data_IF_599351336103
#
_entry.id   IF_599351336103
#
_cell.length_a   1.000
_cell.length_b   1.000
_cell.length_c   1.000
_cell.angle_alpha   90.00
_cell.angle_beta   90.00
_cell.angle_gamma   90.00
#
_symmetry.space_group_name_H-M   'P 1'
#
loop_
_entity.id
_entity.type
_entity.pdbx_description
1 polymer ?
#
# COMPACT_ATOMS: atom_id res chain seq x y z
N UNK A 1 9.57 9.94 13.08
CA UNK A 1 9.37 8.87 12.18
C UNK A 1 8.11 8.71 11.56
N UNK A 2 7.94 8.80 9.76
CA UNK A 2 6.82 8.09 9.12
C UNK A 2 6.58 6.56 9.40
N UNK A 3 5.08 6.38 9.72
CA UNK A 3 4.55 5.57 10.02
C UNK A 3 3.73 5.40 8.67
N UNK A 4 3.41 4.48 7.65
CA UNK A 4 2.20 4.32 6.32
C UNK A 4 1.73 2.67 6.69
N UNK A 5 0.32 2.51 6.55
CA UNK A 5 -0.31 1.25 6.99
C UNK A 5 -0.60 1.36 5.66
N UNK A 6 -1.22 0.09 5.02
CA UNK A 6 -1.28 -0.11 3.46
C UNK A 6 -2.30 -0.89 3.96
N UNK A 7 -3.65 -1.20 2.61
CA UNK A 7 -4.16 -2.55 2.42
C UNK A 7 -4.93 -2.40 1.51
N UNK A 8 -5.25 -3.56 0.81
CA UNK A 8 -6.30 -3.48 -0.95
C UNK A 8 -7.78 -4.31 -0.22
N UNK A 9 -8.81 -4.09 -1.48
CA UNK A 9 -9.73 -4.42 -1.27
C UNK A 9 -10.16 -4.49 -2.63
N UNK A 10 -10.66 -6.17 -3.07
CA UNK A 10 -10.95 -6.14 -4.52
C UNK A 10 -11.91 -7.44 -4.35
N UNK A 11 -13.13 -6.89 -5.44
CA UNK A 11 -14.50 -7.58 -5.46
C UNK A 11 -14.14 -8.55 -7.18
N UNK A 12 -14.38 -9.67 -6.84
CA UNK A 12 -14.36 -10.74 -8.21
C UNK A 12 -12.38 -10.68 -8.56
N UNK A 13 -11.52 -10.85 -7.97
CA UNK A 13 -10.33 -11.64 -7.55
C UNK A 13 -9.82 -12.13 -9.43
N UNK A 14 -9.84 -11.72 -10.44
CA UNK A 14 -9.34 -10.04 -10.80
C UNK A 14 -10.76 -9.36 -10.96
N UNK A 15 -10.57 -7.89 -10.24
CA UNK A 15 -11.81 -6.86 -10.63
C UNK A 15 -11.68 -5.57 -9.51
N UNK A 16 -12.85 -4.89 -9.56
CA UNK A 16 -13.12 -3.68 -8.98
C UNK A 16 -12.46 -3.72 -7.67
N UNK A 17 -10.93 -2.78 -7.72
CA UNK A 17 -10.15 -2.34 -6.43
C UNK A 17 -9.89 -1.51 -5.85
N UNK A 18 -10.17 -1.49 -4.43
CA UNK A 18 -9.77 -0.02 -3.64
C UNK A 18 -8.84 -0.06 -2.76
N UNK A 19 -7.79 0.74 -2.58
CA UNK A 19 -6.63 0.48 -2.07
C UNK A 19 -6.85 1.88 -0.66
N UNK A 20 -6.26 1.51 0.45
CA UNK A 20 -6.68 2.28 2.19
C UNK A 20 -5.00 2.66 2.19
N UNK A 21 -4.37 4.02 2.81
CA UNK A 21 -3.02 4.28 3.41
C UNK A 21 -3.46 4.86 4.37
N UNK A 22 -3.07 4.84 5.80
CA UNK A 22 -2.91 5.70 6.68
C UNK A 22 -1.60 5.92 6.60
N UNK A 23 -1.07 6.51 6.90
CA UNK A 23 0.02 8.42 7.33
C UNK A 23 0.06 8.47 8.17
N UNK A 24 0.65 7.94 9.40
CA UNK A 24 1.19 8.82 10.38
C UNK A 24 2.68 9.53 10.41
N UNK A 25 2.84 10.73 10.71
CA UNK A 25 3.81 11.39 11.35
C UNK A 25 3.80 12.11 12.61
N UNK A 26 5.01 12.79 13.17
CA UNK A 26 4.52 13.71 14.54
C UNK A 26 3.56 14.87 14.21
N UNK A 27 3.73 15.44 12.86
CA UNK A 27 2.49 16.60 12.83
C UNK A 27 1.34 16.75 12.19
N UNK A 28 1.78 15.47 11.43
CA UNK A 28 0.66 15.04 10.41
C UNK A 28 -0.09 13.33 10.60
N UNK A 29 -0.97 13.35 9.55
CA UNK A 29 -1.97 11.64 10.06
C UNK A 29 -2.79 12.09 9.06
N UNK A 30 -2.93 11.76 7.98
CA UNK A 30 -3.49 11.23 6.64
C UNK A 30 -4.16 10.06 6.55
N UNK A 31 -5.40 10.14 5.89
CA UNK A 31 -6.22 9.15 5.55
C UNK A 31 -6.36 8.87 4.15
N UNK A 32 -6.13 7.94 3.23
CA UNK A 32 -6.34 7.92 1.49
C UNK A 32 -7.18 6.62 1.38
N UNK A 33 -8.02 7.16 0.61
CA UNK A 33 -8.85 5.82 0.24
C UNK A 33 -9.57 6.56 -1.02
N UNK A 34 -8.61 5.25 -2.12
CA UNK A 34 -8.36 5.27 -3.40
C UNK A 34 -8.80 4.55 -4.30
N UNK A 35 -9.71 4.94 -5.18
CA UNK A 35 -10.26 3.92 -6.25
C UNK A 35 -9.37 3.12 -7.37
N UNK A 36 -8.66 2.30 -7.22
CA UNK A 36 -8.41 2.01 -8.65
C UNK A 36 -8.96 1.94 -9.91
N UNK A 37 -8.40 2.66 -10.95
CA UNK A 37 -9.09 2.62 -12.28
C UNK A 37 -8.99 1.67 -13.24
N UNK A 38 -8.33 0.45 -12.89
CA UNK A 38 -8.11 -0.88 -13.52
C UNK A 38 -8.45 -1.85 -12.37
N UNK A 39 -9.19 -3.28 -13.32
CA UNK A 39 -9.31 -4.29 -12.19
C UNK A 39 -7.68 -4.60 -12.23
N UNK A 40 -7.71 -5.37 -11.04
CA UNK A 40 -6.51 -5.76 -10.45
C UNK A 40 -6.58 -7.11 -9.61
N UNK A 41 -6.49 -8.43 -9.37
CA UNK A 41 -5.87 -9.43 -8.59
C UNK A 41 -5.66 -8.74 -7.13
N UNK A 42 -6.00 -9.40 -6.00
CA UNK A 42 -5.70 -8.83 -4.50
C UNK A 42 -4.59 -8.83 -4.19
N UNK A 43 -3.16 -9.54 -4.89
CA UNK A 43 -2.14 -9.45 -4.57
C UNK A 43 -1.64 -8.05 -5.62
N UNK A 44 -2.10 -7.81 -6.38
CA UNK A 44 -2.10 -6.53 -7.30
C UNK A 44 -2.30 -5.81 -6.69
N UNK A 45 -3.17 -5.21 -6.35
CA UNK A 45 -3.95 -4.07 -5.50
C UNK A 45 -3.26 -3.98 -4.38
N UNK A 46 -2.55 -5.01 -3.92
CA UNK A 46 -1.59 -5.00 -2.43
C UNK A 46 -0.47 -4.50 -2.59
N UNK A 47 -0.04 -4.87 -3.89
CA UNK A 47 1.00 -3.61 -4.38
C UNK A 47 0.83 -2.80 -4.80
N UNK A 48 -0.36 -2.10 -5.09
CA UNK A 48 -0.51 -1.21 -5.74
C UNK A 48 -0.57 0.04 -4.16
N UNK A 49 -1.16 -0.38 -3.23
CA UNK A 49 -1.45 0.09 -2.01
C UNK A 49 -0.15 0.57 -1.84
N UNK A 50 0.76 0.02 -1.28
CA UNK A 50 1.90 0.31 -1.02
C UNK A 50 2.62 1.62 -1.46
N UNK A 51 2.62 0.91 -3.03
CA UNK A 51 3.14 1.90 -4.42
C UNK A 51 2.61 3.42 -4.44
N UNK A 52 1.09 3.74 -3.84
CA UNK A 52 0.48 4.52 -4.25
C UNK A 52 0.86 5.42 -2.95
N UNK A 53 0.71 4.73 -1.44
CA UNK A 53 1.27 5.62 -0.20
C UNK A 53 2.90 6.02 -0.44
N UNK A 54 3.67 5.04 -1.55
CA UNK A 54 4.86 5.87 -1.48
C UNK A 54 5.14 6.96 -2.62
N UNK A 55 4.10 7.15 -3.40
CA UNK A 55 3.91 8.21 -4.51
C UNK A 55 3.28 9.16 -3.25
N UNK A 56 2.68 9.34 -2.65
CA UNK A 56 2.29 10.16 -1.65
C UNK A 56 3.39 10.76 -0.94
N UNK A 57 3.97 9.91 -0.48
CA UNK A 57 5.03 10.60 0.58
C UNK A 57 5.82 11.39 -0.04
N UNK A 58 6.43 10.66 -1.15
CA UNK A 58 7.42 11.44 -1.76
C UNK A 58 6.84 12.97 -2.63
N UNK A 59 5.50 13.20 -3.12
CA UNK A 59 4.65 14.21 -3.83
C UNK A 59 5.01 15.24 -2.58
N UNK A 60 4.53 14.91 -1.19
CA UNK A 60 4.21 15.88 -0.17
C UNK A 60 5.97 15.68 0.25
N UNK A 61 6.93 15.93 0.02
CA UNK A 61 8.16 16.01 0.60
C UNK A 61 8.51 15.47 1.63
N UNK A 62 7.56 14.11 2.30
CA UNK A 62 7.76 13.76 3.27
C UNK A 62 8.70 12.05 3.01
N UNK A 63 10.06 12.65 2.74
CA UNK A 63 11.54 11.23 2.61
C UNK A 63 12.36 11.56 3.41
N UNK A 64 12.53 12.79 4.30
CA UNK A 64 13.99 12.78 4.65
C UNK A 64 14.01 12.57 6.43
N UNK A 65 12.17 11.54 6.58
CA UNK A 65 13.00 10.58 8.03
C UNK A 65 13.03 9.04 7.76
N UNK A 66 12.75 8.14 8.79
CA UNK A 66 12.51 6.54 9.08
C UNK A 66 11.33 6.47 8.22
N UNK A 67 11.25 5.52 7.19
CA UNK A 67 9.61 4.98 6.72
C UNK A 67 9.67 3.46 7.38
N UNK A 68 8.65 3.60 8.06
CA UNK A 68 7.85 2.16 9.04
C UNK A 68 6.77 1.52 8.44
N UNK A 69 6.59 0.73 7.34
CA UNK A 69 5.49 0.79 6.52
C UNK A 69 4.94 -0.82 7.73
N UNK A 70 3.55 -0.95 7.17
CA UNK A 70 2.90 -2.34 7.92
C UNK A 70 1.80 -2.47 6.61
N UNK A 71 1.83 -3.87 6.64
CA UNK A 71 0.82 -4.48 5.82
C UNK A 71 0.21 -5.95 6.42
N UNK A 72 -1.04 -6.01 6.07
CA UNK A 72 -1.53 -7.88 6.06
C UNK A 72 -1.12 -8.81 5.30
N UNK A 73 -0.76 -7.97 4.35
CA UNK A 73 -0.25 -8.93 3.18
C UNK A 73 1.49 -9.55 3.16
N UNK A 74 1.47 -10.66 3.80
CA UNK A 74 2.87 -11.53 3.97
C UNK A 74 3.67 -11.46 2.98
N UNK A 75 3.03 -11.25 1.41
CA UNK A 75 3.28 -11.14 0.48
C UNK A 75 3.89 -10.27 0.01
N UNK A 76 3.54 -9.16 -0.18
CA UNK A 76 3.85 -7.48 0.23
C UNK A 76 5.12 -7.50 0.98
N UNK A 77 5.22 -8.04 2.40
CA UNK A 77 5.81 -7.58 3.62
C UNK A 77 7.45 -8.73 2.91
N UNK A 78 7.00 -10.01 2.17
CA UNK A 78 7.97 -10.82 2.19
C UNK A 78 9.06 -10.21 0.65
N UNK A 79 8.04 -10.08 0.22
CA UNK A 79 8.86 -9.84 -1.39
C UNK A 79 9.59 -8.18 -1.02
N UNK A 80 9.55 -7.02 -0.40
CA UNK A 80 10.00 -5.99 -0.29
C UNK A 80 11.53 -6.08 0.63
N UNK A 81 11.01 -6.95 1.61
CA UNK A 81 12.16 -7.47 2.61
C UNK A 81 13.45 -8.56 1.52
N UNK A 82 12.91 -9.25 1.12
CA UNK A 82 13.97 -9.80 0.21
C UNK A 82 14.44 -9.32 -0.90
N UNK A 83 14.07 -8.28 -1.49
CA UNK A 83 13.86 -7.78 -2.88
C UNK A 83 13.70 -8.63 -3.82
N UNK A 84 12.68 -10.08 -3.99
CA UNK A 84 12.35 -10.80 -4.57
C UNK A 84 10.79 -11.33 -4.37
N UNK A 85 10.25 -11.46 -6.00
CA UNK A 85 9.09 -11.84 -5.62
C UNK A 85 9.43 -13.14 -6.60
N UNK A 86 8.56 -14.46 -5.79
CA UNK A 86 8.79 -15.15 -7.70
C UNK A 86 7.75 -15.61 -8.68
N UNK A 87 6.65 -14.71 -8.87
CA UNK A 87 5.97 -14.06 -9.80
C UNK A 87 6.26 -13.58 -10.80
N UNK A 88 6.66 -13.35 -12.06
CA UNK A 88 7.00 -11.98 -12.56
C UNK A 88 5.98 -10.83 -12.91
N UNK A 89 4.67 -11.30 -13.12
CA UNK A 89 3.71 -9.90 -12.44
C UNK A 89 3.95 -9.27 -11.97
N UNK A 90 4.57 -9.49 -10.18
CA UNK A 90 4.67 -8.59 -9.55
C UNK A 90 6.07 -7.91 -9.62
N UNK A 91 6.82 -8.43 -10.23
CA UNK A 91 8.40 -7.82 -10.29
C UNK A 91 8.81 -6.02 -10.64
N UNK A 92 7.64 -6.12 -11.66
CA UNK A 92 7.32 -4.60 -11.78
C UNK A 92 6.96 -3.64 -11.00
N UNK A 93 6.16 -3.90 -10.28
CA UNK A 93 5.51 -3.67 -8.74
C UNK A 93 7.01 -3.34 -8.03
N UNK A 94 7.60 -4.56 -7.85
CA UNK A 94 8.69 -4.88 -6.15
C UNK A 94 10.02 -3.67 -7.02
N UNK A 95 10.17 -4.05 -8.55
CA UNK A 95 11.66 -2.68 -8.75
C UNK A 95 10.99 -1.36 -8.95
N UNK A 96 9.56 -1.30 -8.88
CA UNK A 96 9.12 0.44 -8.71
C UNK A 96 9.10 1.20 -7.02
N UNK A 97 8.70 -0.30 -6.21
CA UNK A 97 8.45 0.22 -5.11
C UNK A 97 10.43 0.39 -4.39
N UNK A 98 10.94 -0.57 -4.33
CA UNK A 98 12.55 -0.50 -4.21
C UNK A 98 13.11 0.96 -4.76
N UNK A 99 13.14 0.98 -5.90
CA UNK A 99 13.34 2.43 -6.70
C UNK A 99 12.74 3.85 -5.84
N UNK A 100 11.12 3.98 -5.95
CA UNK A 100 11.26 4.98 -4.71
C UNK A 100 11.34 4.88 -3.00
N UNK A 101 11.81 3.79 -2.37
CA UNK A 101 12.51 3.21 -1.40
C UNK A 101 13.84 3.95 -1.19
N UNK A 102 14.38 4.33 -2.47
CA UNK A 102 15.59 4.86 -2.49
C UNK A 102 15.75 6.99 -1.89
N UNK A 103 14.83 6.86 -2.03
CA UNK A 103 14.33 8.31 -0.98
C UNK A 103 14.50 8.40 -0.23
N UNK A 104 13.55 7.48 0.92
CA UNK A 104 14.09 7.47 2.29
C UNK A 104 15.50 6.96 2.91
N UNK A 105 15.94 7.69 4.02
CA UNK A 105 17.48 7.42 4.46
C UNK A 105 17.41 6.36 4.90
N UNK A 106 16.49 5.41 5.77
CA UNK A 106 15.98 4.38 6.19
C UNK A 106 14.64 3.75 6.22
N UNK A 107 14.35 2.71 5.76
CA UNK A 107 13.34 2.10 6.06
C UNK A 107 13.15 0.70 6.40
N UNK A 108 11.83 0.70 6.93
CA UNK A 108 11.43 -0.95 7.07
C UNK A 108 9.93 -1.28 7.17
N UNK A 109 9.62 -2.62 6.52
CA UNK A 109 8.35 -2.53 6.10
C UNK A 109 7.86 -4.28 7.19
N UNK A 110 7.17 -4.08 7.79
CA UNK A 110 6.53 -5.30 8.78
C UNK A 110 5.36 -5.97 8.70
N UNK A 111 4.77 -7.32 8.63
CA UNK A 111 3.90 -7.52 8.34
C UNK A 111 3.06 -7.59 9.72
N UNK A 112 1.73 -7.33 9.78
CA UNK A 112 0.76 -7.31 10.87
C UNK A 112 -0.38 -8.17 10.83
N UNK A 113 -0.86 -8.56 11.41
CA UNK A 113 -2.46 -9.03 11.58
C UNK A 113 -3.37 -7.91 11.02
N UNK A 114 -3.93 -8.51 10.60
CA UNK A 114 -5.17 -7.67 9.87
C UNK A 114 -5.97 -6.97 11.13
N UNK A 115 -5.98 -7.62 12.40
CA UNK A 115 -6.95 -6.61 13.62
C UNK A 115 -6.18 -5.34 14.15
N UNK A 116 -4.78 -5.38 13.69
CA UNK A 116 -4.12 -4.07 13.92
C UNK A 116 -4.11 -3.42 12.49
N UNK A 117 -4.07 -3.59 11.25
CA UNK A 117 -4.33 -3.10 9.98
C UNK A 117 -5.65 -2.06 9.69
N UNK A 118 -7.01 -2.54 10.62
CA UNK A 118 -7.93 -1.95 10.33
C UNK A 118 -8.51 -1.01 9.80
N UNK A 119 -7.39 0.54 10.22
CA UNK A 119 -7.66 1.79 9.45
C UNK A 119 -7.29 1.70 7.94
N UNK A 120 -6.82 1.32 7.55
CA UNK A 120 -6.11 0.64 5.99
C UNK A 120 -7.25 0.07 5.20
N UNK A 121 -7.54 -1.14 6.04
CA UNK A 121 -8.78 -2.21 5.64
C UNK A 121 -10.16 -1.25 5.22
N UNK A 122 -10.46 -0.78 6.35
CA UNK A 122 -11.43 -0.18 5.89
C UNK A 122 -11.46 1.40 4.96
N UNK A 123 -10.81 2.04 4.87
CA UNK A 123 -10.38 2.81 3.82
C UNK A 123 -10.09 1.83 2.18
N UNK A 124 -9.83 0.98 2.05
CA UNK A 124 -9.93 0.68 1.13
C UNK A 124 -11.11 -0.48 0.99
N UNK A 125 -12.06 -0.92 1.86
CA UNK A 125 -13.61 -0.72 1.53
C UNK A 125 -14.25 0.01 1.16
N UNK A 126 -13.97 0.89 1.95
CA UNK A 126 -14.91 2.72 1.27
C UNK A 126 -14.65 2.61 -0.01
N UNK A 127 -13.20 2.57 -0.61
CA UNK A 127 -13.19 2.91 -1.76
C UNK A 127 -13.33 2.11 -2.94
N UNK A 128 -13.49 0.77 -2.29
CA UNK A 128 -14.05 -0.32 -3.45
C UNK A 128 -15.85 -0.27 -3.64
N UNK A 129 -16.43 0.40 -2.20
CA UNK A 129 -17.98 0.40 -2.35
C UNK A 129 -18.31 1.63 -3.20
N UNK A 130 -17.07 2.30 -3.13
CA UNK A 130 -17.67 4.10 -4.02
C UNK A 130 -17.54 3.28 -5.29
N UNK A 131 -16.58 2.78 -5.88
CA UNK A 131 -16.70 2.06 -7.28
C UNK A 131 -18.07 0.99 -7.56
N UNK A 132 -18.22 0.36 -7.01
CA UNK A 132 -19.31 -0.50 -6.84
C UNK A 132 -20.75 -0.02 -6.87
N UNK A 133 -20.74 0.87 -5.66
CA UNK A 133 -22.73 1.83 -6.17
C UNK A 133 -22.33 2.86 -7.18
N UNK A 134 -21.59 3.12 -7.57
CA UNK A 134 -21.82 4.06 -9.09
C UNK A 134 -21.62 3.35 -10.33
N UNK A 135 -22.24 2.10 -10.41
CA UNK A 135 -22.28 1.01 -10.90
C UNK A 135 -23.68 0.42 -11.08
#
# INVERSE_FOLDING_TARGET
>A
MIKMYTDASTKNNPGPSGVGIVISTEDRHEQLSIALEKEMSNHEAEFEALLKGLHYLIEHNLTDETLMMYTDSKLVASAVKKNYVKKDLFNVHLTTIQERLTHFPLFFIEWIPESKNKGADNLAKQALQKIISKK
#
